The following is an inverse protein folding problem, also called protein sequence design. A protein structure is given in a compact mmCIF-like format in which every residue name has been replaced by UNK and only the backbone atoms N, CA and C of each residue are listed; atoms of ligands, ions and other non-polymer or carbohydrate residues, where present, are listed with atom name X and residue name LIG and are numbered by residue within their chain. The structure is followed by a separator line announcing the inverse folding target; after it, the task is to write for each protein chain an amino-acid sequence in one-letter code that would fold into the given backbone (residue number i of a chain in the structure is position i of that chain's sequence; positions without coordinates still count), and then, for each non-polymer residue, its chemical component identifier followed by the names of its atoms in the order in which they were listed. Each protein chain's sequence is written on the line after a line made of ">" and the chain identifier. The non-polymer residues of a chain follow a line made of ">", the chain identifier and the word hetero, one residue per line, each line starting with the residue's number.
data_IF_685481372071
#
_entry.id   IF_685481372071
#
_cell.length_a   1.000
_cell.length_b   1.000
_cell.length_c   1.000
_cell.angle_alpha   90.00
_cell.angle_beta   90.00
_cell.angle_gamma   90.00
#
_symmetry.space_group_name_H-M   'P 1'
#
loop_
_entity.id
_entity.type
_entity.pdbx_description
1 polymer ?
#
# COMPACT_ATOMS: atom_id res chain seq x y z
N UNK A 1 7.92 10.85 7.33
CA UNK A 1 7.13 11.93 6.66
C UNK A 1 6.58 11.17 5.88
N UNK A 2 4.92 11.61 6.04
CA UNK A 2 3.86 10.77 4.60
C UNK A 2 4.30 11.65 3.36
N UNK A 3 4.71 10.62 2.65
CA UNK A 3 4.78 10.70 1.30
C UNK A 3 3.99 11.50 0.13
N UNK A 4 2.60 11.18 0.67
CA UNK A 4 1.19 11.43 0.21
C UNK A 4 1.11 13.10 0.39
N UNK A 5 0.53 13.38 1.29
CA UNK A 5 0.24 13.97 2.04
C UNK A 5 1.53 15.42 2.58
N UNK A 6 2.33 14.95 2.90
CA UNK A 6 3.84 16.17 3.38
C UNK A 6 3.61 16.41 4.41
N UNK A 7 2.34 16.41 5.52
CA UNK A 7 2.17 17.37 6.50
C UNK A 7 2.11 16.17 7.60
N UNK A 8 2.18 14.82 7.86
CA UNK A 8 2.14 13.75 8.61
C UNK A 8 2.97 13.07 8.97
N UNK A 9 3.36 12.29 10.03
CA UNK A 9 4.21 11.67 10.17
C UNK A 9 3.96 10.59 9.59
N UNK A 10 4.56 9.61 8.82
CA UNK A 10 4.30 8.29 8.19
C UNK A 10 4.17 7.45 10.20
N UNK A 11 3.34 6.33 9.78
CA UNK A 11 3.04 5.52 10.66
C UNK A 11 2.67 3.98 10.40
N UNK A 12 2.40 4.15 9.14
CA UNK A 12 2.12 2.58 8.18
C UNK A 12 2.71 2.60 6.56
N UNK A 13 3.58 1.60 6.75
CA UNK A 13 3.95 1.04 5.54
C UNK A 13 2.95 0.64 4.60
N UNK A 14 3.06 0.86 3.00
CA UNK A 14 2.20 0.78 2.07
C UNK A 14 3.11 0.34 1.09
N UNK A 15 2.27 -0.26 0.03
CA UNK A 15 3.38 -0.87 -0.81
C UNK A 15 2.71 -0.58 -2.47
N UNK A 16 3.92 0.02 -3.06
CA UNK A 16 3.96 1.27 -4.34
C UNK A 16 4.87 1.03 -5.22
N UNK A 17 5.05 1.04 -6.72
CA UNK A 17 3.87 1.18 -6.95
C UNK A 17 3.40 -0.30 -7.53
N UNK A 18 3.70 -1.00 -7.05
CA UNK A 18 3.23 -2.78 -7.26
C UNK A 18 2.49 -3.03 -6.20
N UNK A 19 0.92 -3.87 -6.19
CA UNK A 19 0.76 -3.84 -4.57
C UNK A 19 1.34 -5.53 -4.34
N UNK A 20 0.84 -5.42 -3.48
CA UNK A 20 1.59 -7.02 -2.71
C UNK A 20 1.36 -8.28 -3.27
N UNK A 21 0.42 -8.10 -3.64
CA UNK A 21 -0.05 -9.24 -4.78
C UNK A 21 0.58 -9.27 -6.24
N UNK A 22 0.76 -8.33 -6.48
CA UNK A 22 1.46 -8.03 -7.83
C UNK A 22 2.99 -8.74 -7.62
N UNK A 23 3.69 -8.17 -6.30
CA UNK A 23 5.21 -8.45 -6.03
C UNK A 23 5.04 -10.06 -5.50
N UNK A 24 4.49 -10.41 -5.20
CA UNK A 24 4.59 -12.38 -5.28
C UNK A 24 4.37 -13.08 -6.25
N UNK A 25 3.39 -12.62 -7.43
CA UNK A 25 2.72 -12.92 -8.92
C UNK A 25 4.29 -12.85 -9.23
N UNK A 26 4.76 -11.93 -9.55
CA UNK A 26 6.46 -11.27 -9.95
C UNK A 26 7.35 -12.41 -9.56
N UNK A 27 7.10 -12.66 -8.49
CA UNK A 27 8.15 -13.40 -7.27
C UNK A 27 9.49 -12.71 -7.13
N UNK A 28 8.49 -11.56 -6.56
CA UNK A 28 9.41 -10.39 -6.08
C UNK A 28 9.65 -10.75 -4.68
N UNK A 29 10.27 -10.05 -3.78
CA UNK A 29 10.17 -9.73 -2.24
C UNK A 29 9.38 -8.56 -1.88
N UNK A 30 8.02 -9.14 -1.32
CA UNK A 30 6.73 -8.29 -1.24
C UNK A 30 7.63 -7.38 0.02
N UNK A 31 8.19 -7.26 0.54
CA UNK A 31 9.09 -6.22 2.24
C UNK A 31 10.19 -6.04 1.38
N UNK A 32 10.48 -5.69 0.10
CA UNK A 32 11.78 -4.95 -0.07
C UNK A 32 11.15 -3.54 -0.25
N UNK A 33 12.11 -2.82 0.48
CA UNK A 33 12.03 -1.48 0.65
C UNK A 33 11.53 -0.46 -0.43
N UNK A 34 12.27 -0.69 -1.48
CA UNK A 34 12.14 -0.58 -2.79
C UNK A 34 10.42 -0.19 -3.32
N UNK A 35 9.86 -1.52 -2.97
CA UNK A 35 8.36 -1.20 -3.08
C UNK A 35 7.62 -0.76 -1.97
N UNK A 36 8.07 -0.04 -1.17
CA UNK A 36 7.72 0.50 0.35
C UNK A 36 7.08 1.71 0.20
N UNK A 37 6.27 2.26 0.89
CA UNK A 37 5.90 3.83 1.29
C UNK A 37 5.62 4.21 2.54
N UNK A 38 5.96 5.49 3.56
CA UNK A 38 5.65 5.64 4.45
C UNK A 38 4.70 6.65 4.30
N UNK A 39 3.38 6.23 4.77
CA UNK A 39 2.08 7.16 4.91
C UNK A 39 1.24 7.17 6.34
N UNK A 40 0.56 8.16 6.35
CA UNK A 40 0.04 8.28 7.99
C UNK A 40 -1.53 7.71 8.11
N UNK A 41 -1.85 7.16 8.77
CA UNK A 41 -3.19 6.24 8.54
C UNK A 41 -4.38 6.94 7.23
N UNK A 42 -4.64 7.82 7.56
CA UNK A 42 -5.46 8.16 6.63
C UNK A 42 -5.41 8.60 5.20
N UNK A 43 -3.93 8.98 5.03
CA UNK A 43 -3.84 8.69 3.54
C UNK A 43 -3.48 7.32 3.05
N UNK A 44 -3.16 6.38 3.77
CA UNK A 44 -3.04 5.12 3.74
C UNK A 44 -4.25 4.43 3.53
N UNK A 45 -5.49 4.84 4.03
CA UNK A 45 -6.63 4.18 4.05
C UNK A 45 -7.67 4.94 2.66
N UNK A 46 -7.18 6.06 2.58
CA UNK A 46 -7.88 6.54 0.97
C UNK A 46 -7.11 5.79 -0.27
N UNK A 47 -5.75 5.56 -0.05
CA UNK A 47 -4.90 4.69 -1.19
C UNK A 47 -5.80 3.45 -1.38
N UNK A 48 -5.59 2.85 -0.13
CA UNK A 48 -6.44 1.33 0.13
C UNK A 48 -7.82 1.76 -0.80
N UNK A 49 -8.78 2.13 -0.23
CA UNK A 49 -9.74 2.39 -1.36
C UNK A 49 -9.69 2.79 -2.26
N UNK A 50 -8.47 3.40 -3.35
CA UNK A 50 -8.58 3.98 -4.38
C UNK A 50 -8.20 2.73 -5.12
N UNK A 51 -6.87 2.47 -4.86
CA UNK A 51 -6.19 1.10 -5.43
C UNK A 51 -6.19 -0.24 -5.56
N UNK A 52 -6.82 -0.96 -4.19
CA UNK A 52 -6.73 -1.63 -3.52
C UNK A 52 -8.20 -1.64 -3.22
N UNK A 53 -9.57 -1.90 -4.06
CA UNK A 53 -11.31 -1.75 -4.10
C UNK A 53 -10.68 -3.39 -3.12
N UNK A 54 -10.85 -4.00 -2.14
CA UNK A 54 -10.43 -5.02 -1.92
C UNK A 54 -12.45 -6.09 -2.26
N UNK A 55 -12.03 -6.81 -2.70
CA UNK A 55 -12.93 -7.70 -3.10
C UNK A 55 -13.49 -9.21 -2.53
N UNK A 56 -14.25 -7.43 -1.24
CA UNK A 56 -15.31 -8.37 -0.25
C UNK A 56 -16.34 -9.13 -0.62
N UNK A 57 -16.32 -9.18 -2.14
CA UNK A 57 -17.50 -10.06 -2.67
C UNK A 57 -17.15 -10.62 -3.41
N UNK A 58 -16.10 -12.12 -2.88
CA UNK A 58 -15.64 -13.25 -3.87
C UNK A 58 -15.45 -14.35 -2.51
N UNK A 59 -16.88 -14.81 -1.72
CA UNK A 59 -16.79 -15.88 -1.25
C UNK A 59 -17.86 -16.71 -1.85
N UNK A 60 -17.07 -17.88 -2.26
CA UNK A 60 -17.95 -18.82 -2.69
C UNK A 60 -18.91 -18.99 -1.80
#
# INVERSE_FOLDING_TARGET
>A
MCVVCHIAQATVADHWPRSRQELIELGLNPNDPEYGRGLDANCHNKETARNQPGGWHNIH
#
